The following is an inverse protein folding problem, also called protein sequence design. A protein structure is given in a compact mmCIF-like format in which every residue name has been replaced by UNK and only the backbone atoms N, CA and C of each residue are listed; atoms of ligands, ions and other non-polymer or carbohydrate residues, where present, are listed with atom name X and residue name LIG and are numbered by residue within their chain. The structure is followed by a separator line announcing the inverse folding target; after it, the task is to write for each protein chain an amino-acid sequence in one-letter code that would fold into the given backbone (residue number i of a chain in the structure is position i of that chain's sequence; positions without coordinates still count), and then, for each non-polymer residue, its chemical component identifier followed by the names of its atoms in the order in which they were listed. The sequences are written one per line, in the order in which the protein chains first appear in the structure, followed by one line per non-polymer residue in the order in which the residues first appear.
data_IF_006093520375
#
_entry.id   IF_006093520375
#
_cell.length_a   1.000
_cell.length_b   1.000
_cell.length_c   1.000
_cell.angle_alpha   90.00
_cell.angle_beta   90.00
_cell.angle_gamma   90.00
#
_symmetry.space_group_name_H-M   'P 1'
#
loop_
_entity.id
_entity.type
_entity.pdbx_description
1 polymer ?
#
# COMPACT_ATOMS: atom_id res chain seq x y z
N UNK A 1 -20.58 2.47 2.27
CA UNK A 1 -19.47 3.11 1.05
C UNK A 1 -18.44 3.32 2.11
N UNK A 2 -17.44 2.39 1.38
CA UNK A 2 -15.77 1.80 1.77
C UNK A 2 -15.18 3.35 2.69
N UNK A 3 -15.42 4.33 2.16
CA UNK A 3 -14.65 5.44 2.89
C UNK A 3 -14.88 5.73 4.30
N UNK A 4 -16.13 5.21 4.60
CA UNK A 4 -16.40 5.26 6.10
C UNK A 4 -15.97 4.47 6.97
N UNK A 5 -15.07 2.76 6.56
CA UNK A 5 -14.17 2.42 6.86
C UNK A 5 -12.98 2.71 7.68
N UNK A 6 -12.37 2.81 8.81
CA UNK A 6 -11.55 3.28 9.83
C UNK A 6 -10.00 2.60 8.65
N UNK A 7 -10.28 1.29 8.28
CA UNK A 7 -9.01 0.75 7.51
C UNK A 7 -9.06 1.28 5.96
N UNK A 8 -9.86 1.64 5.32
CA UNK A 8 -9.93 2.42 4.36
C UNK A 8 -9.25 3.63 4.14
N UNK A 9 -9.51 4.02 5.50
CA UNK A 9 -8.80 5.76 5.71
C UNK A 9 -7.41 5.61 5.97
N UNK A 10 -6.99 5.01 6.79
CA UNK A 10 -5.67 4.64 7.18
C UNK A 10 -5.01 3.78 5.36
N UNK A 11 -5.49 3.21 5.00
CA UNK A 11 -4.72 2.46 3.52
C UNK A 11 -4.30 4.50 2.60
N UNK A 12 -5.54 4.90 2.34
CA UNK A 12 -5.29 6.30 1.64
C UNK A 12 -4.19 6.71 2.47
N UNK A 13 -4.30 7.26 3.33
CA UNK A 13 -3.02 7.73 4.02
C UNK A 13 -1.58 7.32 4.44
N UNK A 14 -1.46 5.84 4.49
CA UNK A 14 -0.25 4.96 4.07
C UNK A 14 -0.05 5.55 2.43
N UNK A 15 -0.41 5.40 1.09
CA UNK A 15 -0.75 5.56 0.43
C UNK A 15 0.63 6.14 -0.15
N UNK A 16 -0.46 7.75 0.88
CA UNK A 16 -0.02 9.21 0.91
C UNK A 16 1.20 9.26 1.23
N UNK A 17 1.67 8.60 2.34
CA UNK A 17 2.56 8.62 2.88
C UNK A 17 3.79 7.95 1.88
N UNK A 18 3.54 6.58 1.32
CA UNK A 18 4.56 5.95 1.01
C UNK A 18 4.59 6.81 -0.36
N UNK A 19 3.98 7.47 -1.23
CA UNK A 19 4.11 8.17 -2.12
C UNK A 19 5.00 9.57 -2.21
N UNK A 20 4.64 10.64 -0.89
CA UNK A 20 5.63 11.57 -0.57
C UNK A 20 7.20 10.87 -0.02
N UNK A 21 7.08 9.79 0.41
CA UNK A 21 8.58 9.38 0.93
C UNK A 21 9.35 8.91 -0.67
N UNK A 22 8.17 7.99 -1.07
CA UNK A 22 9.51 7.75 -2.71
C UNK A 22 10.06 9.27 -3.28
N UNK A 23 8.77 10.28 -3.52
CA UNK A 23 9.84 11.58 -3.84
C UNK A 23 11.09 11.84 -4.11
N UNK A 24 11.86 11.35 -3.13
CA UNK A 24 12.87 11.46 -2.54
C UNK A 24 13.92 10.48 -3.13
N UNK A 25 13.52 9.42 -3.53
CA UNK A 25 14.58 8.29 -3.78
C UNK A 25 15.04 8.79 -5.41
N UNK A 26 16.46 8.27 -5.70
CA UNK A 26 17.07 8.69 -6.35
C UNK A 26 16.56 7.77 -7.86
N UNK A 27 16.07 8.46 -9.01
CA UNK A 27 15.86 8.49 -10.55
C UNK A 27 16.37 6.89 -10.74
N UNK A 28 17.61 6.27 -10.75
CA UNK A 28 17.74 5.23 -11.06
C UNK A 28 17.05 4.06 -10.16
N UNK A 29 16.48 3.94 -9.51
CA UNK A 29 15.61 3.07 -8.75
C UNK A 29 13.81 3.40 -8.79
N UNK A 30 13.71 3.78 -10.08
CA UNK A 30 12.15 3.81 -10.28
C UNK A 30 11.37 2.47 -10.31
N UNK A 31 12.12 1.23 -10.44
CA UNK A 31 11.60 -0.01 -10.44
C UNK A 31 11.11 -0.33 -8.84
N UNK A 32 11.68 0.48 -7.78
CA UNK A 32 11.72 0.44 -6.04
C UNK A 32 10.57 1.05 -5.89
N UNK A 33 10.34 2.54 -6.43
CA UNK A 33 9.27 3.58 -6.09
C UNK A 33 7.78 2.89 -7.08
N UNK A 34 7.95 2.44 -8.09
CA UNK A 34 6.33 2.23 -8.63
C UNK A 34 6.00 0.43 -7.42
N UNK A 35 7.29 -0.33 -7.51
CA UNK A 35 6.54 -1.59 -6.54
C UNK A 35 6.32 -0.91 -5.43
N UNK A 36 6.67 -0.12 -4.56
CA UNK A 36 6.61 0.07 -3.32
C UNK A 36 4.82 1.14 -3.02
N UNK A 37 4.70 1.75 -4.33
CA UNK A 37 3.66 2.36 -4.13
C UNK A 37 2.54 1.69 -5.21
N UNK A 38 2.94 0.98 -5.78
CA UNK A 38 1.39 0.20 -6.31
C UNK A 38 1.09 -0.81 -5.11
N UNK A 39 2.22 -1.40 -4.48
CA UNK A 39 1.40 -2.35 -2.96
C UNK A 39 0.97 -1.39 -2.20
N UNK A 40 1.04 0.20 -1.64
CA UNK A 40 0.26 0.37 -0.90
C UNK A 40 -0.82 1.04 -1.22
N UNK A 41 -0.61 1.59 -2.47
CA UNK A 41 -2.35 1.64 -3.70
C UNK A 41 -3.15 0.74 -3.15
N UNK A 42 -2.81 -0.58 -4.04
CA UNK A 42 -3.27 -1.61 -3.77
C UNK A 42 -3.99 -2.00 -2.84
N UNK A 43 -3.77 -1.52 -1.60
CA UNK A 43 -4.48 -1.96 0.00
C UNK A 43 -5.84 -0.85 -0.52
N UNK A 44 -5.82 0.27 -0.35
CA UNK A 44 -7.05 0.86 -0.58
C UNK A 44 -8.23 0.37 -1.95
N UNK A 45 -7.51 0.85 -3.06
CA UNK A 45 -8.03 0.00 -3.82
C UNK A 45 -8.89 -1.46 -3.85
N UNK A 46 -8.35 -2.77 -2.96
CA UNK A 46 -8.96 -3.72 -2.59
C UNK A 46 -10.20 -3.42 -1.62
N UNK A 47 -9.49 -2.88 -0.59
CA UNK A 47 -10.74 -2.31 0.40
C UNK A 47 -12.08 -1.68 -0.08
N UNK A 48 -11.62 -0.62 -1.08
CA UNK A 48 -12.96 -0.24 -1.75
C UNK A 48 -13.31 -0.89 -2.39
N UNK A 49 -13.02 -1.90 -3.40
CA UNK A 49 -13.67 -3.18 -4.24
C UNK A 49 -14.19 -4.25 -3.42
N UNK A 50 -13.90 -4.95 -2.38
CA UNK A 50 -14.52 -5.54 -1.22
C UNK A 50 -15.45 -5.03 -0.64
N UNK A 51 -15.33 -4.05 -0.29
CA UNK A 51 -16.56 -3.24 0.53
C UNK A 51 -17.83 -3.39 -0.61
N UNK A 52 -17.54 -3.06 -1.70
CA UNK A 52 -19.05 -3.26 -3.07
C UNK A 52 -19.17 -4.80 -3.60
N UNK A 53 -18.20 -5.89 -2.99
CA UNK A 53 -18.59 -7.22 -3.54
C UNK A 53 -20.09 -7.70 -2.52
N UNK A 54 -20.95 -8.20 -3.37
CA UNK A 54 -22.18 -8.88 -2.82
C UNK A 54 -22.24 -9.94 -1.72
N UNK A 55 -21.06 -11.05 -1.87
CA UNK A 55 -20.98 -12.41 -1.16
C UNK A 55 -19.56 -11.76 -0.38
N UNK A 56 -20.04 -12.31 1.07
CA UNK A 56 -18.97 -12.75 1.57
C UNK A 56 -17.74 -13.18 1.51
N UNK A 57 -18.19 -14.06 0.49
CA UNK A 57 -16.57 -14.67 0.35
C UNK A 57 -16.16 -13.63 -0.79
N UNK A 58 -16.44 -13.00 -1.66
CA UNK A 58 -15.98 -12.52 -2.69
C UNK A 58 -15.08 -10.96 -1.63
N UNK A 59 -15.94 -10.34 -0.90
CA UNK A 59 -15.78 -9.73 0.18
C UNK A 59 -14.45 -9.93 0.76
N UNK A 60 -14.51 -11.11 1.59
CA UNK A 60 -12.99 -11.36 2.39
C UNK A 60 -11.88 -11.93 1.51
N UNK A 61 -12.05 -12.24 0.28
CA UNK A 61 -10.95 -12.47 -0.81
C UNK A 61 -9.94 -10.93 -0.91
N UNK A 62 -10.97 -10.03 -1.32
CA UNK A 62 -10.37 -8.96 -1.43
C UNK A 62 -9.62 -8.65 -0.44
N UNK A 63 -10.27 -8.95 0.81
CA UNK A 63 -9.51 -7.83 2.39
C UNK A 63 -8.46 -8.77 1.88
N UNK A 64 -8.23 -9.80 2.02
CA UNK A 64 -7.36 -10.76 2.11
C UNK A 64 -6.20 -10.53 0.98
N UNK A 65 -6.28 -10.19 -0.47
CA UNK A 65 -5.45 -8.94 -1.14
C UNK A 65 -4.77 -7.88 -0.59
N UNK A 66 -5.82 -7.07 0.20
CA UNK A 66 -5.35 -6.07 0.43
C UNK A 66 -4.43 -5.95 2.04
N UNK A 67 -4.83 -7.25 2.68
CA UNK A 67 -3.70 -7.60 3.75
C UNK A 67 -2.27 -8.46 2.95
N UNK A 68 -2.34 -8.45 1.75
CA UNK A 68 -1.17 -9.14 1.35
C UNK A 68 -0.28 -7.74 0.71
N UNK A 69 -0.68 -7.42 0.10
CA UNK A 69 -0.36 -6.13 -0.37
C UNK A 69 0.89 -5.20 0.88
N UNK A 70 -0.42 -5.32 1.74
CA UNK A 70 0.53 -3.96 2.53
C UNK A 70 1.71 -5.16 3.47
N UNK A 71 1.82 -6.36 3.59
CA UNK A 71 2.88 -7.22 4.15
C UNK A 71 3.58 -7.26 2.73
N UNK A 72 3.26 -6.97 1.40
CA UNK A 72 4.37 -6.85 0.57
C UNK A 72 5.07 -5.03 0.51
N UNK A 73 5.15 -4.58 1.10
CA UNK A 73 5.15 -3.19 1.55
C UNK A 73 6.54 -3.65 2.19
N UNK A 74 6.51 -4.21 3.18
CA UNK A 74 7.47 -4.36 4.32
C UNK A 74 8.71 -4.40 3.59
N UNK A 75 8.99 -5.80 2.88
CA UNK A 75 10.61 -5.92 2.15
C UNK A 75 10.95 -4.81 1.28
N UNK A 76 10.00 -3.94 0.24
CA UNK A 76 10.22 -2.91 0.11
C UNK A 76 10.43 -1.74 0.64
N UNK A 77 10.37 -1.16 1.46
CA UNK A 77 10.65 -0.72 2.86
C UNK A 77 12.34 -0.40 3.23
N UNK A 78 12.34 -2.31 4.02
CA UNK A 78 13.51 -2.31 4.03
C UNK A 78 14.40 -2.63 2.75
N UNK A 79 14.44 -3.14 2.03
CA UNK A 79 15.54 -2.42 0.98
C UNK A 79 15.66 -1.33 0.70
N UNK A 80 14.49 0.06 0.65
CA UNK A 80 14.95 1.30 0.49
C UNK A 80 15.94 1.57 1.85
N UNK A 81 15.74 1.16 3.29
CA UNK A 81 16.32 1.27 4.58
C UNK A 81 17.93 0.73 4.02
N UNK A 82 18.29 -0.19 3.38
CA UNK A 82 19.42 -0.66 3.22
C UNK A 82 19.97 -0.16 2.38
N UNK A 83 19.55 0.74 1.33
CA UNK A 83 19.91 1.79 0.61
C UNK A 83 20.51 2.96 0.92
N UNK A 84 20.02 3.44 2.09
CA UNK A 84 20.00 4.53 2.94
C UNK A 84 18.90 5.69 2.19
N UNK A 85 17.76 5.48 1.65
CA UNK A 85 17.19 6.04 0.89
C UNK A 85 15.83 6.57 2.18
N UNK A 86 16.09 5.96 3.49
CA UNK A 86 14.92 6.24 4.36
C UNK A 86 16.09 6.21 5.28
N UNK A 87 15.46 7.25 6.37
CA UNK A 87 16.47 7.32 7.60
C UNK A 87 15.63 6.96 8.52
N UNK A 88 15.98 6.09 9.88
CA UNK A 88 14.98 5.88 11.23
C UNK A 88 14.43 7.12 11.64
N UNK A 89 13.91 6.95 11.94
CA UNK A 89 12.68 7.81 13.01
C UNK A 89 13.23 7.65 14.18
#
# INVERSE_FOLDING_TARGET
MFEKLDVYQKAVNLADEVASLTEGFPRRYYFLVDQLNRAAWSVATNLAEGDGRFTKADRKHFFTVARGSVQGCVPLVELARRRDFITET
#
